data_IF_442436600418
#
_entry.id   IF_442436600418
#
_cell.length_a   1.000
_cell.length_b   1.000
_cell.length_c   1.000
_cell.angle_alpha   90.00
_cell.angle_beta   90.00
_cell.angle_gamma   90.00
#
_symmetry.space_group_name_H-M   'P 1'
#
loop_
_entity.id
_entity.type
_entity.pdbx_description
1 polymer ?
#
# COMPACT_ATOMS: atom_id res chain seq x y z
N UNK A 1 -3.99 -49.81 8.46
CA UNK A 1 -4.68 -49.04 7.08
C UNK A 1 -4.66 -47.96 7.72
N UNK A 2 -4.42 -47.04 8.04
CA UNK A 2 -4.40 -44.99 8.29
C UNK A 2 -3.79 -44.24 6.72
N UNK A 3 -4.45 -44.01 6.09
CA UNK A 3 -3.82 -42.72 4.98
C UNK A 3 -4.91 -42.23 4.65
N UNK A 4 -5.38 -40.53 4.90
CA UNK A 4 -6.27 -39.89 4.44
C UNK A 4 -6.67 -38.79 4.96
N UNK A 5 -5.94 -38.03 5.89
CA UNK A 5 -6.33 -36.74 6.23
C UNK A 5 -5.43 -35.68 5.58
N UNK A 6 -5.01 -35.58 4.53
CA UNK A 6 -3.92 -34.30 3.96
C UNK A 6 -4.35 -33.60 2.75
N UNK A 7 -5.96 -33.22 2.11
CA UNK A 7 -5.96 -33.03 1.11
C UNK A 7 -6.75 -31.58 1.11
N UNK A 8 -7.38 -31.15 2.09
CA UNK A 8 -8.46 -30.19 2.54
C UNK A 8 -7.99 -28.82 2.74
N UNK A 9 -6.83 -28.56 2.87
CA UNK A 9 -6.28 -27.30 3.68
C UNK A 9 -5.66 -26.84 3.26
N UNK A 10 -5.04 -26.57 1.75
CA UNK A 10 -4.81 -25.60 0.90
C UNK A 10 -5.13 -24.92 -0.19
N UNK A 11 -6.38 -25.34 -0.30
CA UNK A 11 -7.22 -24.65 -1.21
C UNK A 11 -8.12 -23.70 -0.81
N UNK A 12 -8.49 -24.09 0.35
CA UNK A 12 -9.01 -23.03 1.62
C UNK A 12 -8.62 -22.16 2.03
N UNK A 13 -7.31 -22.04 2.40
CA UNK A 13 -6.24 -20.68 2.96
C UNK A 13 -5.65 -20.08 1.69
N UNK A 14 -6.00 -20.35 0.47
CA UNK A 14 -5.88 -19.94 -1.27
C UNK A 14 -6.55 -18.43 -0.87
N UNK A 15 -7.60 -19.34 -0.56
CA UNK A 15 -9.32 -17.97 -0.95
C UNK A 15 -9.52 -17.39 0.20
N UNK A 16 -9.05 -18.27 1.77
CA UNK A 16 -9.13 -17.15 2.49
C UNK A 16 -8.32 -15.28 2.09
N UNK A 17 -6.81 -15.93 2.06
CA UNK A 17 -6.10 -15.23 2.07
C UNK A 17 -6.47 -14.13 0.46
N UNK A 18 -6.51 -14.60 -0.40
CA UNK A 18 -6.75 -13.41 -1.87
C UNK A 18 -8.36 -13.18 -1.64
N UNK A 19 -9.17 -13.34 -0.09
CA UNK A 19 -10.21 -12.38 -0.08
C UNK A 19 -9.73 -11.43 0.60
N UNK A 20 -8.62 -11.25 1.60
CA UNK A 20 -8.24 -10.78 2.80
C UNK A 20 -7.38 -10.03 2.05
N UNK A 21 -6.33 -9.84 0.87
CA UNK A 21 -5.92 -9.30 0.05
C UNK A 21 -7.12 -8.32 -0.93
N UNK A 22 -8.05 -8.70 -1.26
CA UNK A 22 -8.84 -8.14 -1.98
C UNK A 22 -9.71 -6.58 -1.36
N UNK A 23 -9.97 -6.85 0.42
CA UNK A 23 -10.78 -6.00 0.91
C UNK A 23 -9.40 -5.40 1.29
N UNK A 24 -8.42 -5.85 1.62
CA UNK A 24 -7.86 -5.02 1.76
C UNK A 24 -7.12 -3.56 0.89
N UNK A 25 -7.43 -3.99 -0.13
CA UNK A 25 -7.08 -3.22 -1.52
C UNK A 25 -7.97 -2.36 -1.56
N UNK A 26 -9.53 -2.72 -0.95
CA UNK A 26 -10.70 -1.61 -1.71
C UNK A 26 -10.28 -0.50 -0.62
N UNK A 27 -10.25 -1.13 1.01
CA UNK A 27 -9.57 0.22 2.38
C UNK A 27 -8.84 0.78 1.64
N UNK A 28 -7.51 0.46 0.92
CA UNK A 28 -6.63 1.49 0.85
C UNK A 28 -7.08 2.08 -0.29
N UNK A 29 -7.96 2.08 -1.36
CA UNK A 29 -8.35 2.82 -2.53
C UNK A 29 -9.24 3.76 -1.50
N UNK A 30 -9.83 3.50 -1.42
CA UNK A 30 -10.80 4.25 -0.27
C UNK A 30 -10.59 5.16 0.12
N UNK A 31 -9.42 5.02 1.12
CA UNK A 31 -8.16 5.75 2.33
C UNK A 31 -7.44 6.87 1.63
N UNK A 32 -7.04 6.35 0.20
CA UNK A 32 -6.17 7.41 -0.74
C UNK A 32 -7.55 8.53 -1.22
N UNK A 33 -8.37 7.78 -1.54
CA UNK A 33 -9.49 8.92 -2.41
C UNK A 33 -10.35 9.42 -1.38
N UNK A 34 -10.17 9.42 -0.16
CA UNK A 34 -10.64 10.70 1.19
C UNK A 34 -9.64 11.30 1.53
N UNK A 35 -7.68 10.67 1.03
CA UNK A 35 -7.08 11.54 1.46
C UNK A 35 -6.76 12.64 0.02
N UNK A 36 -6.85 12.30 -1.37
CA UNK A 36 -6.83 13.32 -2.55
C UNK A 36 -8.19 14.12 -1.99
N UNK A 37 -9.39 13.62 -1.63
CA UNK A 37 -10.61 14.83 -1.59
C UNK A 37 -10.22 15.45 -0.13
N UNK A 38 -9.45 15.19 1.07
CA UNK A 38 -8.99 16.01 2.00
C UNK A 38 -8.04 16.71 1.78
N UNK A 39 -7.33 16.77 0.73
CA UNK A 39 -6.51 17.73 0.57
C UNK A 39 -6.32 19.07 -0.56
N UNK A 40 -7.37 18.83 -1.57
CA UNK A 40 -8.48 19.32 -2.51
C UNK A 40 -9.10 20.28 -2.02
N UNK A 41 -9.48 20.09 -0.45
CA UNK A 41 -10.57 21.05 0.46
C UNK A 41 -9.69 21.85 1.41
N UNK A 42 -8.13 21.08 1.25
CA UNK A 42 -7.42 21.64 2.37
C UNK A 42 -7.51 21.33 3.97
N UNK A 43 -8.41 20.26 3.84
CA UNK A 43 -8.39 19.80 5.45
C UNK A 43 -7.46 19.07 6.12
N UNK A 44 -6.31 19.91 6.45
CA UNK A 44 -5.05 19.24 6.54
C UNK A 44 -5.52 18.23 7.60
N UNK A 45 -6.11 18.14 8.45
CA UNK A 45 -6.30 16.90 9.63
C UNK A 45 -6.46 16.13 9.30
N UNK A 46 -8.01 15.86 8.34
CA UNK A 46 -8.40 14.77 7.88
C UNK A 46 -7.41 14.04 6.86
N UNK A 47 -6.87 15.08 5.92
CA UNK A 47 -6.04 14.56 5.27
C UNK A 47 -4.67 14.38 6.04
N UNK A 48 -3.62 14.24 6.93
CA UNK A 48 -2.91 13.39 7.70
C UNK A 48 -3.55 12.41 8.23
N UNK A 49 -4.81 12.25 8.95
CA UNK A 49 -5.72 11.24 9.32
C UNK A 49 -5.91 10.05 8.03
N UNK A 50 -6.18 10.38 6.73
CA UNK A 50 -6.74 9.40 5.93
C UNK A 50 -4.97 9.19 5.28
N UNK A 51 -3.82 9.78 5.50
CA UNK A 51 -2.53 9.76 5.08
C UNK A 51 -2.09 8.34 5.98
N UNK A 52 -2.40 8.55 7.07
CA UNK A 52 -1.97 7.56 8.04
C UNK A 52 -2.93 6.00 7.71
N UNK A 53 -4.26 6.22 7.71
CA UNK A 53 -4.76 5.07 7.21
C UNK A 53 -4.43 4.50 6.18
N UNK A 54 -4.25 5.35 5.20
CA UNK A 54 -3.18 4.58 3.52
C UNK A 54 -2.42 4.03 3.92
N UNK A 55 -1.65 4.42 4.63
CA UNK A 55 -0.08 4.43 5.25
C UNK A 55 -0.39 2.56 5.78
N UNK A 56 -1.29 2.39 7.06
CA UNK A 56 -1.61 1.00 7.40
C UNK A 56 -1.69 0.35 6.81
N UNK A 57 -3.21 0.58 5.45
CA UNK A 57 -3.31 -0.98 4.95
C UNK A 57 -2.39 -1.19 4.03
N UNK A 58 -1.48 -0.14 3.22
CA UNK A 58 -0.65 -0.54 2.91
C UNK A 58 -0.02 -1.47 3.27
N UNK A 59 1.27 -1.16 4.89
CA UNK A 59 2.44 -2.47 5.54
C UNK A 59 1.17 -3.75 5.37
N UNK A 60 0.25 -3.71 6.23
CA UNK A 60 -0.96 -4.94 6.09
C UNK A 60 -1.26 -5.39 4.54
N UNK A 61 -1.27 -4.98 3.19
CA UNK A 61 -1.20 -5.44 2.44
C UNK A 61 -0.02 -6.29 1.69
N UNK A 62 0.85 -5.35 1.72
CA UNK A 62 2.28 -5.00 1.45
C UNK A 62 3.13 -6.90 2.49
N UNK A 63 2.22 -6.78 3.84
CA UNK A 63 2.73 -7.87 4.39
C UNK A 63 1.95 -9.67 3.87
N UNK A 64 0.59 -9.46 3.93
CA UNK A 64 -0.11 -10.23 3.11
C UNK A 64 0.28 -10.65 2.06
N UNK A 65 0.87 -9.82 1.07
CA UNK A 65 1.53 -10.34 -0.28
C UNK A 65 2.86 -10.88 -0.73
N UNK A 66 3.44 -10.46 1.27
CA UNK A 66 4.86 -11.15 1.08
C UNK A 66 4.19 -12.33 1.31
N UNK A 67 3.67 -13.12 2.34
CA UNK A 67 3.74 -14.30 2.62
C UNK A 67 3.04 -15.09 1.31
N UNK A 68 2.55 -14.60 0.24
CA UNK A 68 1.78 -15.56 -0.77
C UNK A 68 2.77 -15.40 -1.58
N UNK A 69 3.67 -14.43 -2.17
CA UNK A 69 4.75 -14.29 -2.90
C UNK A 69 5.98 -15.69 -3.15
N UNK A 70 6.34 -16.11 -4.40
CA UNK A 70 7.17 -17.17 -4.09
C UNK A 70 8.46 -16.96 -4.86
N UNK A 71 8.71 -15.90 -5.78
CA UNK A 71 10.00 -14.85 -5.77
C UNK A 71 10.16 -14.16 -5.28
N UNK A 72 11.46 -13.90 -4.43
CA UNK A 72 12.00 -13.00 -3.85
C UNK A 72 13.24 -12.07 -3.96
N UNK A 73 13.52 -12.17 -5.29
CA UNK A 73 14.26 -11.15 -5.65
C UNK A 73 14.01 -9.84 -6.18
N UNK A 74 14.56 -9.07 -4.96
CA UNK A 74 13.71 -7.83 -4.71
C UNK A 74 14.34 -6.76 -5.31
N UNK A 75 15.72 -7.12 -6.17
CA UNK A 75 16.78 -5.92 -7.05
C UNK A 75 16.41 -4.78 -7.43
N UNK A 76 14.46 -4.75 -7.62
CA UNK A 76 14.07 -3.73 -8.08
C UNK A 76 13.91 -2.78 -6.86
N UNK A 77 13.76 -2.77 -5.88
CA UNK A 77 13.44 -1.89 -4.51
C UNK A 77 14.56 -1.10 -4.13
N UNK A 78 15.75 -1.26 -4.67
CA UNK A 78 16.81 0.05 -5.32
C UNK A 78 16.83 0.90 -5.70
N UNK A 79 16.55 0.69 -6.96
CA UNK A 79 16.16 1.68 -8.19
C UNK A 79 15.20 2.65 -7.78
N UNK A 80 14.03 2.67 -6.72
CA UNK A 80 12.56 3.31 -6.64
C UNK A 80 13.11 4.77 -5.70
N UNK A 81 13.27 5.19 -6.25
CA UNK A 81 13.58 6.75 -5.30
C UNK A 81 12.77 7.70 -5.76
N UNK A 82 12.35 8.35 -5.05
CA UNK A 82 11.47 9.61 -5.44
C UNK A 82 12.05 11.03 -5.48
N UNK A 83 12.05 11.81 -6.27
CA UNK A 83 12.86 12.97 -6.22
C UNK A 83 12.12 13.82 -4.89
N UNK A 84 13.36 14.93 -4.22
CA UNK A 84 13.74 15.71 -3.28
C UNK A 84 11.82 16.78 -4.55
N UNK A 85 11.22 17.44 -3.60
CA UNK A 85 10.26 18.34 -4.16
C UNK A 85 8.90 18.51 -5.19
N UNK A 86 8.87 17.06 -5.60
CA UNK A 86 7.68 16.25 -6.24
C UNK A 86 6.39 16.88 -5.46
N UNK A 87 5.63 17.18 -6.05
CA UNK A 87 4.38 17.84 -5.34
C UNK A 87 3.57 16.53 -4.66
N UNK A 88 2.46 16.92 -3.56
CA UNK A 88 2.01 16.23 -2.55
C UNK A 88 0.83 15.04 -3.78
N UNK A 89 -0.32 15.91 -4.61
CA UNK A 89 -1.13 15.60 -5.71
C UNK A 89 -0.61 14.90 -6.65
N UNK A 90 0.38 15.03 -7.01
CA UNK A 90 1.40 14.35 -8.28
C UNK A 90 1.92 12.30 -7.46
N UNK A 91 1.93 12.93 -6.22
CA UNK A 91 2.40 11.19 -5.52
C UNK A 91 1.40 10.66 -5.11
N UNK A 92 -0.13 10.80 -5.22
CA UNK A 92 -0.96 11.01 -4.33
C UNK A 92 -1.60 10.21 -6.00
N UNK A 93 -1.53 10.65 -6.69
CA UNK A 93 -1.84 10.17 -8.48
C UNK A 93 -1.01 9.17 -9.02
N UNK A 94 -0.24 8.75 -8.62
CA UNK A 94 1.31 7.80 -8.46
C UNK A 94 0.85 6.68 -7.78
N UNK A 95 0.47 6.69 -6.53
CA UNK A 95 -0.29 5.90 -5.53
C UNK A 95 -1.51 5.44 -6.46
N UNK A 96 -2.29 6.03 -6.61
CA UNK A 96 -3.43 5.62 -7.17
C UNK A 96 -2.93 4.54 -8.80
N UNK A 97 -2.76 4.95 -9.25
CA UNK A 97 -2.08 4.63 -10.34
C UNK A 97 -1.24 3.25 -10.16
N UNK A 98 -0.57 2.85 -9.36
CA UNK A 98 -0.16 1.95 -8.82
C UNK A 98 -0.75 0.16 -8.07
N UNK A 99 -1.67 1.30 -7.49
CA UNK A 99 -2.61 0.64 -7.15
C UNK A 99 -3.91 -0.08 -8.17
N UNK A 100 -4.34 0.89 -8.95
CA UNK A 100 -5.07 0.25 -9.98
C UNK A 100 -4.57 -0.74 -10.79
N UNK A 101 -3.31 -0.88 -10.89
CA UNK A 101 -2.75 -1.64 -12.11
C UNK A 101 -2.35 -2.77 -11.23
N UNK A 102 -1.95 -2.62 -9.52
CA UNK A 102 -1.61 -3.85 -9.08
C UNK A 102 -3.00 -5.18 -9.00
N UNK A 103 -4.16 -4.06 -8.93
CA UNK A 103 -5.95 -4.51 -9.24
C UNK A 103 -5.91 -5.59 -9.97
N UNK A 104 -5.06 -5.17 -11.55
CA UNK A 104 -5.62 -5.90 -12.46
C UNK A 104 -3.98 -7.46 -12.94
N UNK A 105 -3.18 -7.05 -11.70
CA UNK A 105 -2.32 -8.20 -11.92
C UNK A 105 -2.72 -9.40 -11.40
N UNK A 106 -2.80 -10.67 -12.11
CA UNK A 106 -2.68 -12.05 -11.64
C UNK A 106 -1.46 -12.45 -10.90
N UNK A 107 -0.57 -11.80 -10.97
CA UNK A 107 0.70 -12.22 -10.61
C UNK A 107 0.87 -11.45 -9.09
N UNK A 108 0.77 -12.47 -8.27
CA UNK A 108 1.15 -11.54 -6.95
C UNK A 108 2.46 -11.00 -6.51
N UNK A 109 3.82 -11.69 -7.47
CA UNK A 109 4.76 -10.95 -7.19
C UNK A 109 5.04 -9.70 -8.08
N UNK A 110 4.38 -9.09 -8.63
CA UNK A 110 4.09 -8.05 -9.85
C UNK A 110 3.19 -7.28 -8.49
N UNK A 111 1.53 -7.87 -8.26
CA UNK A 111 0.89 -6.91 -7.34
C UNK A 111 2.27 -6.75 -6.41
N UNK A 112 2.84 -7.47 -5.84
CA UNK A 112 3.40 -7.11 -4.45
C UNK A 112 4.49 -5.86 -4.83
N UNK A 113 5.45 -6.14 -5.68
CA UNK A 113 6.22 -4.77 -6.55
C UNK A 113 5.55 -3.16 -6.29
N UNK A 114 4.14 -3.83 -6.69
CA UNK A 114 3.49 -2.26 -7.20
C UNK A 114 2.81 -1.44 -6.09
N UNK A 115 2.56 -2.37 -5.13
CA UNK A 115 1.87 -1.99 -3.76
C UNK A 115 3.62 -1.58 -2.93
N UNK A 116 4.24 -2.09 -2.88
CA UNK A 116 5.30 -1.90 -2.30
C UNK A 116 5.80 -0.14 -3.14
N UNK A 117 5.87 -0.07 -3.72
CA UNK A 117 6.36 0.96 -4.38
C UNK A 117 4.75 2.49 -3.63
N UNK A 118 3.90 2.14 -4.24
CA UNK A 118 2.61 2.74 -3.11
C UNK A 118 2.99 2.95 -2.30
N UNK A 119 3.05 2.08 -1.04
CA UNK A 119 3.99 2.44 0.27
C UNK A 119 5.07 2.74 0.14
N UNK A 120 5.96 3.07 -0.62
CA UNK A 120 7.05 4.07 -0.87
C UNK A 120 6.70 5.79 -0.41
N UNK A 121 5.54 5.50 -1.23
CA UNK A 121 5.53 6.88 -1.91
C UNK A 121 4.54 7.37 -0.71
N UNK A 122 3.75 6.82 0.26
CA UNK A 122 3.06 7.03 1.51
C UNK A 122 4.04 7.60 2.23
N UNK A 123 4.60 6.68 2.71
CA UNK A 123 5.93 6.92 3.68
C UNK A 123 6.19 8.55 3.67
N UNK A 124 6.65 8.48 2.24
CA UNK A 124 7.43 9.65 2.12
C UNK A 124 6.51 11.04 2.08
N UNK A 125 5.49 11.04 1.99
CA UNK A 125 4.50 11.80 1.98
C UNK A 125 4.24 12.39 3.73
N UNK A 126 4.01 10.78 4.68
CA UNK A 126 3.86 10.94 6.41
C UNK A 126 5.40 11.31 6.50
N UNK A 127 6.50 11.14 6.11
CA UNK A 127 7.55 12.22 6.56
C UNK A 127 7.77 12.99 6.42
N UNK A 128 7.12 14.04 5.17
CA UNK A 128 7.40 15.39 5.07
C UNK A 128 6.55 16.00 6.14
N UNK A 129 4.96 15.42 6.23
CA UNK A 129 4.09 15.61 7.50
C UNK A 129 4.66 16.02 9.06
N UNK A 130 5.42 14.77 9.27
CA UNK A 130 6.20 15.05 10.28
C UNK A 130 6.78 16.32 10.13
N UNK A 131 7.87 16.33 8.86
CA UNK A 131 8.95 16.87 9.49
C UNK A 131 8.54 18.53 9.89
N UNK A 132 7.25 18.36 8.50
CA UNK A 132 6.44 20.29 8.81
C UNK A 132 6.14 20.57 10.06
N UNK A 133 5.58 19.47 10.68
CA UNK A 133 4.83 19.20 11.93
C UNK A 133 5.95 20.22 13.61
N UNK A 134 6.63 19.39 12.78
CA UNK A 134 8.20 19.56 13.85
C UNK A 134 8.94 20.97 13.69
N UNK A 135 9.07 21.27 12.22
CA UNK A 135 9.26 22.70 11.93
C UNK A 135 8.42 23.79 13.19
N UNK A 136 7.50 23.65 12.59
CA UNK A 136 5.83 24.65 13.40
C UNK A 136 6.18 24.77 15.07
N UNK A 137 6.50 23.22 15.66
CA UNK A 137 7.07 23.15 16.96
C UNK A 137 7.93 23.89 17.26
N UNK A 138 9.17 23.95 16.57
CA UNK A 138 10.68 24.72 17.00
C UNK A 138 10.39 26.39 16.53
N UNK A 139 9.59 26.90 15.87
CA UNK A 139 9.66 28.20 15.64
C UNK A 139 7.86 29.08 16.39
#
# INVERSE_FOLDING_TARGET
MHHGRACVDEGEKGDVRRRFIRETLLKVNLSIDYACSALTRREERAFDDYIWKTAFYLEYLTFLLSLSRTNVDDVWKKREKLKRGVDLTIILSLVQDSLKEAEKDDSVDDMYRKVWIARGRILSIQRRLNNAKAKKFLT
#
